data_IF_756946024404
#
_entry.id   IF_756946024404
#
_cell.length_a   1.000
_cell.length_b   1.000
_cell.length_c   1.000
_cell.angle_alpha   90.00
_cell.angle_beta   90.00
_cell.angle_gamma   90.00
#
_symmetry.space_group_name_H-M   'P 1'
#
loop_
_entity.id
_entity.type
_entity.pdbx_description
1 polymer ?
#
# COMPACT_ATOMS: atom_id res chain seq x y z
N UNK A 1 -24.62 -60.86 -42.05
CA UNK A 1 -24.95 -59.23 -42.90
C UNK A 1 -23.68 -58.61 -42.19
N UNK A 2 -22.47 -58.42 -43.27
CA UNK A 2 -21.64 -57.27 -43.33
C UNK A 2 -21.86 -56.30 -43.24
N UNK A 3 -20.79 -55.16 -42.31
CA UNK A 3 -20.50 -54.08 -43.47
C UNK A 3 -19.42 -53.44 -42.18
N UNK A 4 -18.54 -52.73 -43.44
CA UNK A 4 -16.89 -52.87 -43.10
C UNK A 4 -16.61 -51.56 -43.00
N UNK A 5 -16.01 -50.64 -42.08
CA UNK A 5 -15.11 -49.42 -42.57
C UNK A 5 -15.08 -49.19 -41.12
N UNK A 6 -13.82 -48.11 -40.63
CA UNK A 6 -12.96 -47.30 -41.72
C UNK A 6 -11.58 -47.04 -40.53
N UNK A 7 -10.84 -47.35 -41.32
CA UNK A 7 -9.43 -47.16 -40.85
C UNK A 7 -9.22 -45.35 -40.24
N UNK A 8 -8.08 -45.16 -39.39
CA UNK A 8 -8.12 -43.79 -39.22
C UNK A 8 -6.61 -43.15 -38.11
N UNK A 9 -5.96 -43.67 -38.51
CA UNK A 9 -4.83 -43.36 -37.15
C UNK A 9 -3.86 -41.89 -37.58
N UNK A 10 -3.81 -40.85 -36.90
CA UNK A 10 -3.19 -39.44 -37.14
C UNK A 10 -2.97 -38.80 -35.70
N UNK A 11 -2.08 -38.83 -35.41
CA UNK A 11 -1.78 -37.00 -34.60
C UNK A 11 -1.42 -37.27 -33.16
N UNK A 12 -0.51 -37.42 -32.88
CA UNK A 12 0.52 -37.00 -31.39
C UNK A 12 0.12 -35.62 -31.75
N UNK A 13 -0.49 -34.75 -30.56
CA UNK A 13 -0.46 -33.24 -30.76
C UNK A 13 -0.04 -32.99 -28.81
N UNK A 14 0.95 -33.28 -28.38
CA UNK A 14 1.96 -32.57 -27.47
C UNK A 14 1.30 -30.95 -27.37
N UNK A 15 0.52 -30.29 -26.51
CA UNK A 15 0.47 -29.53 -26.04
C UNK A 15 0.68 -29.76 -24.36
N UNK A 16 1.81 -29.91 -24.36
CA UNK A 16 2.71 -28.09 -24.50
C UNK A 16 1.95 -26.75 -23.88
N UNK A 17 1.33 -27.42 -22.84
CA UNK A 17 0.46 -26.39 -22.04
C UNK A 17 1.67 -25.32 -21.24
N UNK A 18 1.68 -23.96 -21.98
CA UNK A 18 3.03 -23.32 -21.48
C UNK A 18 3.50 -22.86 -20.56
N UNK A 19 4.42 -23.26 -19.69
CA UNK A 19 4.69 -22.70 -18.57
C UNK A 19 4.60 -20.81 -19.31
N UNK A 20 4.00 -20.04 -18.88
CA UNK A 20 4.22 -18.99 -18.55
C UNK A 20 4.86 -19.03 -17.59
N UNK A 21 6.10 -18.38 -17.72
CA UNK A 21 7.39 -17.77 -17.46
C UNK A 21 6.56 -16.49 -17.19
N UNK A 22 5.94 -16.23 -16.18
CA UNK A 22 5.29 -14.96 -15.86
C UNK A 22 6.67 -14.56 -15.12
N UNK A 23 7.76 -13.91 -15.20
CA UNK A 23 8.45 -13.02 -14.50
C UNK A 23 7.62 -12.19 -13.36
N UNK A 24 7.48 -12.68 -12.61
CA UNK A 24 7.09 -12.20 -11.93
C UNK A 24 8.14 -10.83 -11.39
N UNK A 25 7.57 -9.39 -12.12
CA UNK A 25 7.63 -8.08 -11.86
C UNK A 25 7.71 -8.24 -10.27
N UNK A 26 9.39 -7.81 -9.67
CA UNK A 26 8.85 -7.50 -8.13
C UNK A 26 8.91 -6.79 -8.38
N UNK A 27 7.57 -6.37 -7.64
CA UNK A 27 7.06 -4.77 -7.07
C UNK A 27 8.11 -4.01 -6.12
N UNK A 28 8.37 -2.77 -6.85
CA UNK A 28 8.96 -1.95 -5.84
C UNK A 28 8.07 -1.60 -4.83
N UNK A 29 8.89 -1.04 -3.14
CA UNK A 29 8.65 -1.12 -2.29
C UNK A 29 7.11 -0.32 -2.19
N UNK A 30 7.39 1.21 -3.07
CA UNK A 30 6.24 1.88 -3.63
C UNK A 30 4.60 0.96 -3.54
N UNK A 31 4.67 0.79 -4.59
CA UNK A 31 3.66 -0.56 -4.68
C UNK A 31 3.13 -1.61 -3.81
N UNK A 32 3.92 -2.22 -3.21
CA UNK A 32 3.80 -2.68 -2.43
C UNK A 32 3.25 -2.04 -1.07
N UNK A 33 3.82 -1.75 -0.50
CA UNK A 33 3.36 -0.12 0.42
C UNK A 33 1.92 0.12 -0.09
N UNK A 34 1.52 0.21 -0.91
CA UNK A 34 0.17 0.96 -1.77
C UNK A 34 -0.47 -0.53 -1.37
N UNK A 35 -0.28 -1.23 -1.92
CA UNK A 35 -1.12 -2.83 -1.96
C UNK A 35 -1.17 -3.03 -0.15
N UNK A 36 -0.38 -3.05 0.52
CA UNK A 36 -0.42 -3.81 1.80
C UNK A 36 -1.29 -2.84 2.32
N UNK A 37 -1.57 -1.33 2.63
CA UNK A 37 -2.56 -0.56 3.26
C UNK A 37 -3.66 -0.66 2.90
N UNK A 38 -3.83 -0.58 1.37
CA UNK A 38 -5.15 -1.44 1.34
C UNK A 38 -5.71 -2.35 1.77
N UNK A 39 -4.86 -4.14 1.68
CA UNK A 39 -5.38 -5.23 2.66
C UNK A 39 -5.65 -4.92 3.70
N UNK A 40 -4.79 -3.62 4.24
CA UNK A 40 -5.11 -3.15 5.90
C UNK A 40 -6.29 -2.69 5.94
N UNK A 41 -7.05 -1.80 5.09
CA UNK A 41 -8.14 -1.12 5.13
C UNK A 41 -9.29 -2.42 4.91
N UNK A 42 -9.10 -3.00 3.71
CA UNK A 42 -10.32 -4.57 3.48
C UNK A 42 -10.48 -5.49 3.99
N UNK A 43 -9.02 -5.49 5.43
CA UNK A 43 -8.93 -6.41 6.48
C UNK A 43 -9.65 -6.51 7.84
N UNK A 44 -9.91 -4.89 8.32
CA UNK A 44 -9.84 -3.99 9.26
C UNK A 44 -11.75 -4.05 9.24
N UNK A 45 -12.05 -4.46 10.61
CA UNK A 45 -13.43 -4.69 10.86
C UNK A 45 -14.16 -2.97 10.86
N UNK A 46 -13.76 -2.21 11.45
CA UNK A 46 -14.63 -0.71 11.60
C UNK A 46 -14.03 0.00 10.10
N UNK A 47 -13.16 -0.20 9.38
CA UNK A 47 -12.54 0.63 8.50
C UNK A 47 -13.54 0.50 7.09
N UNK A 48 -13.98 1.41 7.03
CA UNK A 48 -15.75 0.93 5.47
C UNK A 48 -15.17 1.57 4.45
N UNK A 49 -14.00 2.12 4.34
CA UNK A 49 -13.42 2.15 3.03
C UNK A 49 -12.24 2.80 3.31
N UNK A 50 -11.62 2.56 1.34
CA UNK A 50 -10.15 3.14 1.59
C UNK A 50 -10.06 4.39 0.13
N UNK A 51 -9.22 4.97 0.91
CA UNK A 51 -9.11 6.33 -0.71
C UNK A 51 -7.67 6.93 -0.12
N UNK A 52 -7.08 6.30 -2.24
CA UNK A 52 -6.00 6.38 -2.27
C UNK A 52 -4.78 7.66 -2.22
N UNK A 53 -3.47 6.86 -3.01
CA UNK A 53 -2.30 7.93 -2.82
C UNK A 53 -2.27 9.44 -2.90
N UNK A 54 -3.15 9.86 -3.47
CA UNK A 54 -3.11 11.26 -4.38
C UNK A 54 -4.01 11.95 -3.89
N UNK A 55 -4.15 13.32 -3.35
CA UNK A 55 -4.95 14.07 -2.35
C UNK A 55 -5.94 14.19 -3.39
N UNK A 56 -5.72 14.59 -5.39
CA UNK A 56 -6.66 14.49 -6.45
C UNK A 56 -8.04 13.22 -5.82
N UNK A 57 -7.36 12.13 -5.68
CA UNK A 57 -8.61 10.92 -5.50
C UNK A 57 -9.85 11.62 -4.52
N UNK A 58 -9.02 11.97 -3.10
CA UNK A 58 -9.81 12.03 -2.11
C UNK A 58 -10.76 13.50 -2.40
N UNK A 59 -10.75 14.26 -3.07
CA UNK A 59 -11.24 15.26 -3.68
C UNK A 59 -11.91 14.47 -4.56
N UNK A 60 -12.00 13.75 -5.67
CA UNK A 60 -12.77 13.33 -6.47
C UNK A 60 -13.83 12.60 -6.02
N UNK A 61 -13.36 11.66 -4.79
CA UNK A 61 -14.24 10.78 -4.01
C UNK A 61 -15.10 11.55 -3.18
N UNK A 62 -14.59 12.56 -2.56
CA UNK A 62 -15.53 13.56 -1.31
C UNK A 62 -16.61 14.23 -2.54
N UNK A 63 -16.50 14.50 -3.64
CA UNK A 63 -17.55 15.52 -4.81
C UNK A 63 -18.18 14.64 -5.31
N UNK A 64 -17.85 12.96 -4.93
CA UNK A 64 -19.21 12.13 -5.57
C UNK A 64 -20.71 12.03 -4.50
N UNK A 65 -21.56 11.95 -5.76
CA UNK A 65 -22.82 12.03 -4.65
C UNK A 65 -22.68 10.75 -3.78
N UNK A 66 -22.12 9.73 -3.69
CA UNK A 66 -21.84 8.75 -2.32
C UNK A 66 -20.95 9.24 -1.15
N UNK A 67 -20.37 10.11 -1.70
CA UNK A 67 -19.40 10.39 -1.05
C UNK A 67 -18.11 9.56 0.04
N UNK A 68 -17.58 9.55 0.62
CA UNK A 68 -16.28 8.33 1.50
C UNK A 68 -17.58 7.92 2.38
N UNK A 69 -16.82 6.59 2.87
CA UNK A 69 -18.15 6.11 3.61
C UNK A 69 -17.07 5.85 4.54
N UNK A 70 -17.55 6.15 6.40
CA UNK A 70 -17.22 6.64 7.45
C UNK A 70 -16.97 5.37 8.36
N UNK A 71 -15.98 5.45 9.28
CA UNK A 71 -14.56 5.89 8.78
C UNK A 71 -14.11 5.36 7.83
N UNK A 72 -12.77 6.14 7.05
CA UNK A 72 -12.38 5.69 5.92
C UNK A 72 -10.94 5.92 6.41
N UNK A 73 -9.59 5.22 5.88
CA UNK A 73 -8.50 5.22 5.34
C UNK A 73 -7.66 5.96 3.81
N UNK A 74 -6.80 7.09 4.80
CA UNK A 74 -6.17 7.88 3.25
C UNK A 74 -4.83 7.74 3.53
N UNK A 75 -4.32 7.88 2.44
CA UNK A 75 -2.30 7.29 2.34
C UNK A 75 -2.41 8.87 1.48
N UNK A 76 -1.24 9.76 2.34
CA UNK A 76 -0.21 10.08 1.40
C UNK A 76 0.96 10.64 1.75
N UNK A 77 1.68 11.70 1.12
CA UNK A 77 2.95 12.08 1.51
C UNK A 77 4.04 11.37 1.41
N UNK A 78 3.82 10.16 0.54
CA UNK A 78 5.23 8.97 0.43
C UNK A 78 5.87 9.49 -0.15
N UNK A 79 7.34 9.63 0.90
CA UNK A 79 8.68 10.14 0.39
C UNK A 79 9.64 9.03 0.99
N UNK A 80 10.63 9.30 -0.35
CA UNK A 80 11.93 8.55 -0.12
C UNK A 80 12.91 8.95 -0.13
N UNK A 81 13.52 8.62 1.00
CA UNK A 81 15.11 9.20 1.12
C UNK A 81 16.19 8.13 1.24
N UNK A 82 17.21 8.47 0.94
CA UNK A 82 18.85 7.65 1.07
C UNK A 82 19.50 7.99 1.69
N UNK A 83 19.92 7.25 2.38
CA UNK A 83 20.25 7.47 3.53
C UNK A 83 21.95 6.23 3.78
N UNK A 84 23.02 6.28 4.61
CA UNK A 84 23.74 5.53 4.50
C UNK A 84 25.09 5.71 3.82
N UNK A 85 26.07 5.27 4.12
CA UNK A 85 27.83 5.35 3.43
C UNK A 85 28.08 4.98 2.36
N UNK A 86 28.79 5.17 1.37
CA UNK A 86 29.09 5.45 0.12
C UNK A 86 29.30 3.56 0.00
N UNK A 87 29.27 2.81 1.05
CA UNK A 87 29.21 1.22 -0.06
C UNK A 87 27.49 0.59 0.36
N UNK A 88 26.66 0.97 1.45
CA UNK A 88 25.15 0.61 1.71
C UNK A 88 24.42 1.62 1.49
N UNK A 89 23.78 2.15 0.29
CA UNK A 89 22.68 2.71 0.48
C UNK A 89 21.51 1.99 0.92
N UNK A 90 20.47 2.86 2.15
CA UNK A 90 19.26 2.41 2.85
C UNK A 90 18.57 3.21 2.28
N UNK A 91 17.45 2.75 1.67
CA UNK A 91 16.38 3.23 1.04
C UNK A 91 15.45 3.49 2.62
N UNK A 92 15.22 4.72 3.20
CA UNK A 92 14.14 5.16 4.39
C UNK A 92 12.86 5.30 3.30
N UNK A 93 11.92 4.89 3.67
CA UNK A 93 10.84 5.58 3.11
C UNK A 93 9.96 5.88 4.46
N UNK A 94 9.11 7.37 3.83
CA UNK A 94 7.79 7.75 4.56
C UNK A 94 6.46 7.92 4.06
N UNK A 95 5.69 7.61 4.79
CA UNK A 95 4.38 7.50 4.31
C UNK A 95 3.47 7.73 5.69
N UNK A 96 2.80 8.62 5.05
CA UNK A 96 1.77 9.42 6.36
C UNK A 96 0.17 8.34 5.76
N UNK A 97 -0.70 7.80 6.31
CA UNK A 97 -1.70 7.76 6.18
C UNK A 97 -2.78 8.01 7.45
N UNK A 98 -3.93 8.27 7.04
CA UNK A 98 -5.06 8.61 8.33
C UNK A 98 -6.46 8.42 8.47
N UNK A 99 -6.82 8.12 9.70
CA UNK A 99 -8.15 7.54 10.15
C UNK A 99 -8.78 8.52 9.79
N UNK A 100 -9.97 8.31 9.29
CA UNK A 100 -10.70 9.89 9.33
C UNK A 100 -12.03 9.68 9.50
N UNK A 101 -13.29 10.41 10.20
CA UNK A 101 -14.63 10.20 10.39
C UNK A 101 -15.17 10.97 9.73
N UNK A 102 -16.24 11.07 8.77
CA UNK A 102 -17.02 12.06 7.86
C UNK A 102 -17.94 12.65 8.37
N UNK A 103 -18.53 12.58 9.80
CA UNK A 103 -19.52 12.55 10.33
C UNK A 103 -19.84 13.63 11.60
N UNK A 104 -19.09 14.02 12.26
CA UNK A 104 -19.16 15.14 13.55
C UNK A 104 -19.66 16.35 12.80
N UNK A 105 -20.56 16.55 13.79
CA UNK A 105 -21.28 18.12 13.69
C UNK A 105 -19.93 19.03 13.91
N UNK A 106 -20.38 20.10 13.46
CA UNK A 106 -19.31 21.28 13.56
C UNK A 106 -19.36 21.76 15.06
N UNK A 107 -20.68 22.02 15.68
CA UNK A 107 -21.07 22.43 17.38
C UNK A 107 -20.75 21.89 17.94
N UNK A 108 -20.48 20.20 17.85
CA UNK A 108 -20.42 19.00 18.95
C UNK A 108 -18.93 19.04 19.13
N UNK A 109 -18.46 19.58 19.96
CA UNK A 109 -16.35 19.46 20.78
C UNK A 109 -16.40 17.97 21.02
N UNK A 110 -17.53 18.07 22.10
CA UNK A 110 -17.15 16.50 22.76
C UNK A 110 -17.54 14.94 21.79
N UNK A 111 -18.25 15.41 20.79
CA UNK A 111 -18.29 14.21 19.44
C UNK A 111 -17.08 14.27 18.53
N UNK A 112 -16.77 15.32 18.58
CA UNK A 112 -15.30 15.36 17.76
C UNK A 112 -13.67 14.98 18.33
N UNK A 113 -13.78 15.03 20.07
CA UNK A 113 -12.97 14.40 20.28
C UNK A 113 -12.97 13.00 20.18
N UNK A 114 -14.36 12.82 20.85
CA UNK A 114 -14.88 11.40 20.23
C UNK A 114 -14.35 10.52 19.39
N UNK A 115 -14.63 10.80 18.21
CA UNK A 115 -14.27 10.47 16.28
C UNK A 115 -12.47 10.65 16.50
N UNK A 116 -11.88 11.61 17.19
CA UNK A 116 -10.32 11.41 17.30
C UNK A 116 -10.05 10.11 18.41
N UNK A 117 -10.24 10.13 19.26
CA UNK A 117 -10.21 9.15 19.82
C UNK A 117 -10.07 7.45 19.24
N UNK A 118 -11.36 7.38 18.83
CA UNK A 118 -12.02 6.01 17.95
C UNK A 118 -11.06 6.36 16.96
N UNK A 119 -10.44 7.28 16.09
CA UNK A 119 -9.51 6.75 14.92
C UNK A 119 -8.51 6.94 15.47
N UNK A 120 -7.59 7.46 16.73
CA UNK A 120 -6.47 7.07 17.51
C UNK A 120 -6.86 5.38 17.73
N UNK A 121 -7.42 5.13 18.33
CA UNK A 121 -7.49 3.32 18.70
C UNK A 121 -7.78 2.76 17.11
N UNK A 122 -8.28 2.75 16.26
CA UNK A 122 -7.54 2.32 14.71
C UNK A 122 -6.53 2.47 14.56
N UNK A 123 -5.91 3.57 14.39
CA UNK A 123 -4.20 3.55 14.12
C UNK A 123 -3.49 3.06 14.87
N UNK A 124 -3.58 2.75 15.98
CA UNK A 124 -2.80 2.01 17.21
C UNK A 124 -3.25 0.44 16.13
N UNK A 125 -4.51 -0.40 16.30
CA UNK A 125 -4.64 -1.31 16.12
C UNK A 125 -3.72 -1.67 14.47
N UNK A 126 -3.90 -1.03 13.52
CA UNK A 126 -2.86 -0.71 12.00
C UNK A 126 -1.42 -1.03 12.93
N UNK A 127 -1.58 0.06 13.67
CA UNK A 127 0.25 0.53 13.76
C UNK A 127 0.79 -1.30 14.54
N UNK A 128 -0.09 -1.84 15.30
CA UNK A 128 0.26 -3.56 15.96
C UNK A 128 0.02 -4.61 14.90
N UNK A 129 -0.57 -3.95 13.83
CA UNK A 129 -0.66 -5.66 12.83
C UNK A 129 0.71 -5.15 11.80
N UNK A 130 1.18 -3.74 11.72
CA UNK A 130 2.23 -3.48 10.77
C UNK A 130 3.63 -3.99 11.79
N UNK A 131 3.46 -3.85 12.87
CA UNK A 131 4.48 -4.56 14.10
C UNK A 131 4.89 -5.88 13.75
N UNK A 132 3.31 -6.52 13.92
CA UNK A 132 3.40 -8.13 13.62
C UNK A 132 3.95 -8.44 12.33
N UNK A 133 3.06 -8.17 11.62
CA UNK A 133 3.50 -8.64 9.92
C UNK A 133 5.69 -7.88 9.64
N UNK A 134 6.24 -6.95 10.34
CA UNK A 134 7.49 -6.75 10.29
C UNK A 134 8.62 -7.44 11.15
N UNK A 135 7.71 -8.56 12.12
CA UNK A 135 8.23 -9.85 12.17
C UNK A 135 8.22 -10.77 11.57
N UNK A 136 7.49 -11.22 10.51
CA UNK A 136 7.31 -12.62 10.00
C UNK A 136 8.25 -12.56 8.71
N UNK A 137 9.19 -13.59 8.85
CA UNK A 137 10.08 -13.84 8.08
C UNK A 137 10.21 -13.84 6.38
N UNK A 138 9.12 -14.02 6.16
CA UNK A 138 8.41 -14.43 5.19
C UNK A 138 7.42 -13.11 4.03
N UNK A 139 7.93 -12.06 4.98
CA UNK A 139 6.67 -11.01 4.87
C UNK A 139 7.71 -9.97 4.24
N UNK A 140 7.15 -9.19 3.18
CA UNK A 140 8.61 -7.78 2.56
C UNK A 140 8.67 -7.06 3.59
N UNK A 141 7.93 -6.28 4.96
CA UNK A 141 7.96 -5.77 5.66
C UNK A 141 9.08 -6.43 6.71
N UNK A 142 9.44 -7.45 6.84
CA UNK A 142 10.47 -7.89 8.05
C UNK A 142 11.61 -6.99 8.26
N UNK A 143 11.78 -6.84 9.36
CA UNK A 143 12.91 -5.67 9.78
C UNK A 143 12.84 -4.62 9.07
N UNK A 144 11.74 -3.96 8.28
CA UNK A 144 11.90 -3.20 7.93
C UNK A 144 10.86 -1.70 8.64
N UNK A 145 9.95 -1.79 9.58
CA UNK A 145 9.37 -1.06 10.06
C UNK A 145 10.06 -0.60 11.08
N UNK A 146 9.94 1.17 11.61
CA UNK A 146 10.67 2.04 12.10
C UNK A 146 9.98 2.42 13.35
N UNK A 147 9.58 2.03 13.92
CA UNK A 147 8.35 2.38 15.46
C UNK A 147 8.66 3.62 16.20
N UNK A 148 10.00 3.23 16.05
CA UNK A 148 10.60 4.44 17.25
C UNK A 148 10.44 5.64 16.52
N UNK A 149 10.17 6.43 15.37
CA UNK A 149 9.94 6.85 14.48
C UNK A 149 8.66 7.45 13.92
N UNK A 150 7.74 6.73 14.34
CA UNK A 150 6.20 6.54 14.22
C UNK A 150 5.78 7.80 14.78
N UNK A 151 4.95 8.18 14.46
CA UNK A 151 4.32 9.78 15.33
C UNK A 151 2.78 9.62 14.79
N UNK A 152 1.85 10.35 15.50
CA UNK A 152 -0.09 10.00 15.20
C UNK A 152 -0.25 11.88 15.71
N UNK A 153 -0.98 12.32 14.92
CA UNK A 153 -1.02 13.68 15.10
C UNK A 153 -2.58 13.79 15.15
N UNK A 154 -3.65 14.18 15.95
CA UNK A 154 -5.16 14.62 15.75
C UNK A 154 -5.04 15.40 14.76
N UNK A 155 -6.07 15.05 13.40
CA UNK A 155 -6.63 16.05 12.21
C UNK A 155 -8.12 16.44 12.65
N UNK A 156 -8.74 18.00 12.36
CA UNK A 156 -9.42 18.76 12.16
C UNK A 156 -9.78 19.54 10.91
N UNK A 157 -10.81 19.22 9.85
CA UNK A 157 -11.17 20.56 9.11
C UNK A 157 -12.56 20.22 9.14
N UNK A 158 -13.04 21.39 10.29
CA UNK A 158 -14.23 21.46 11.10
C UNK A 158 -15.21 21.99 9.34
N UNK A 159 -14.31 22.44 8.41
CA UNK A 159 -15.43 22.95 6.95
C UNK A 159 -15.88 21.62 6.27
N UNK A 160 -14.98 20.73 6.27
CA UNK A 160 -15.53 19.41 5.76
C UNK A 160 -16.04 18.28 6.47
N UNK A 161 -16.03 18.96 7.59
CA UNK A 161 -16.65 17.84 8.70
C UNK A 161 -15.80 16.49 9.36
N UNK A 162 -14.50 16.80 8.95
CA UNK A 162 -13.12 15.74 9.16
C UNK A 162 -12.88 15.77 10.65
N UNK A 163 -12.89 14.46 11.26
CA UNK A 163 -12.13 14.67 12.38
C UNK A 163 -11.08 13.31 12.42
N UNK A 164 -10.09 13.24 12.91
CA UNK A 164 -9.81 11.62 13.00
C UNK A 164 -8.26 12.44 13.54
N UNK A 165 -7.11 11.22 13.10
CA UNK A 165 -5.55 11.07 13.40
C UNK A 165 -4.77 11.04 12.00
N UNK A 166 -3.34 11.78 11.92
CA UNK A 166 -2.70 11.61 10.65
C UNK A 166 -1.53 10.67 11.57
N UNK A 167 -1.24 9.43 10.56
CA UNK A 167 0.29 8.54 11.15
C UNK A 167 0.85 8.52 10.45
N UNK A 168 2.60 9.02 11.06
CA UNK A 168 3.51 9.17 9.59
C UNK A 168 4.38 7.92 10.62
N UNK A 169 4.53 7.17 9.22
CA UNK A 169 5.50 5.90 9.75
C UNK A 169 6.67 5.86 9.01
N UNK A 170 7.93 5.05 9.21
CA UNK A 170 8.90 4.98 8.72
C UNK A 170 9.54 3.92 8.06
N UNK A 171 9.89 3.50 6.72
CA UNK A 171 10.20 2.24 6.60
C UNK A 171 11.76 2.17 6.26
N UNK A 172 12.48 0.87 6.40
CA UNK A 172 14.08 1.17 6.04
C UNK A 172 14.39 -0.30 4.90
N UNK A 173 14.66 0.25 4.21
CA UNK A 173 14.86 -1.02 3.00
C UNK A 173 16.23 -0.93 2.44
N UNK A 174 16.82 -1.90 2.01
CA UNK A 174 18.18 -1.94 1.14
C UNK A 174 17.34 -1.74 -0.21
N UNK A 175 18.39 -0.32 -0.85
CA UNK A 175 18.19 0.23 -1.99
C UNK A 175 19.40 0.37 -2.61
N UNK A 176 19.68 -0.42 -3.12
CA UNK A 176 21.13 -0.30 -3.78
C UNK A 176 21.00 0.69 -4.75
N UNK A 177 22.69 2.18 -5.15
CA UNK A 177 22.04 2.59 -6.24
C UNK A 177 23.06 2.11 -7.31
N UNK A 178 22.57 1.33 -8.38
CA UNK A 178 23.12 0.43 -9.71
C UNK A 178 22.73 1.33 -10.77
N UNK A 179 23.69 1.14 -11.33
CA UNK A 179 23.67 1.80 -12.97
C UNK A 179 23.41 0.51 -13.52
N UNK A 180 22.20 0.39 -13.89
CA UNK A 180 21.85 -0.86 -15.01
C UNK A 180 21.94 -0.13 -16.88
N UNK A 181 23.70 -0.37 -17.38
CA UNK A 181 24.04 -0.35 -18.91
C UNK A 181 22.68 -0.23 -19.43
N UNK A 182 21.56 -1.41 -19.81
CA UNK A 182 20.36 -1.59 -20.49
C UNK A 182 19.31 -0.21 -20.29
N UNK A 183 19.51 0.32 -19.15
CA UNK A 183 18.54 1.51 -19.32
C UNK A 183 19.14 2.59 -19.24
N UNK A 184 20.41 2.70 -20.35
CA UNK A 184 21.27 3.89 -21.18
C UNK A 184 21.86 4.14 -21.97
N UNK A 185 21.90 4.73 -23.35
CA UNK A 185 22.01 4.75 -24.56
C UNK A 185 23.39 5.31 -24.41
N UNK A 186 24.01 5.43 -23.49
CA UNK A 186 25.96 5.81 -23.37
C UNK A 186 26.77 4.95 -23.83
N UNK A 187 27.38 5.15 -24.71
CA UNK A 187 28.71 4.29 -25.34
C UNK A 187 29.88 3.43 -24.27
N UNK A 188 29.99 4.38 -22.87
CA UNK A 188 30.89 3.82 -22.44
C UNK A 188 30.12 3.02 -20.81
N UNK A 189 28.96 2.81 -20.69
CA UNK A 189 28.73 1.75 -20.11
C UNK A 189 28.73 0.06 -20.69
N UNK A 190 29.09 0.33 -21.63
CA UNK A 190 29.49 -1.31 -22.20
C UNK A 190 30.81 -1.67 -22.29
N UNK A 191 31.45 -2.24 -21.69
CA UNK A 191 32.77 -2.54 -21.62
C UNK A 191 32.57 -4.39 -22.19
#
# INVERSE_FOLDING_TARGET
>A
MFFVGFVGNVGKKNRGFWKKNEKIKKKRMYKKLKDYFHHLADKHVMIQEHVGYFSREIIEKQSSFAGIASPFLAIYDYELGLDGGELNTLGRRKLVFSIVYADAPHDDFEGQQEKIDQAERIALQLLARIRWDSHQRDHFLYGAFEKDLTRIFPIEEPQAHLYGVDVEVHFKTKAPLEVNAADWEDTFLTC
#
